data_IF_906388017471
#
_entry.id   IF_906388017471
#
_cell.length_a   1.000
_cell.length_b   1.000
_cell.length_c   1.000
_cell.angle_alpha   90.00
_cell.angle_beta   90.00
_cell.angle_gamma   90.00
#
_symmetry.space_group_name_H-M   'P 1'
#
loop_
_entity.id
_entity.type
_entity.pdbx_description
1 polymer ?
#
# COMPACT_ATOMS: atom_id res chain seq x y z
N UNK A 1 -44.27 -17.50 14.36
CA UNK A 1 -43.35 -18.28 13.93
C UNK A 1 -43.63 -18.86 12.79
N UNK A 2 -45.08 -19.54 12.83
CA UNK A 2 -45.35 -20.40 11.67
C UNK A 2 -45.48 -19.64 10.27
N UNK A 3 -46.01 -18.65 10.06
CA UNK A 3 -45.77 -17.84 8.70
C UNK A 3 -43.96 -17.91 8.19
N UNK A 4 -42.48 -17.64 8.86
CA UNK A 4 -41.75 -17.82 8.80
C UNK A 4 -41.09 -19.46 8.73
N UNK A 5 -41.83 -20.54 8.08
CA UNK A 5 -41.52 -21.44 7.65
C UNK A 5 -42.18 -21.60 6.98
N UNK A 6 -43.37 -21.15 6.25
CA UNK A 6 -44.19 -21.20 5.12
C UNK A 6 -43.18 -20.38 3.88
N UNK A 7 -43.33 -19.05 4.45
CA UNK A 7 -42.35 -18.41 3.43
C UNK A 7 -40.67 -18.90 3.15
N UNK A 8 -40.60 -19.63 3.94
CA UNK A 8 -39.27 -20.02 3.44
C UNK A 8 -39.45 -20.40 2.26
N UNK A 9 -39.86 -21.51 1.59
CA UNK A 9 -39.83 -22.19 0.66
C UNK A 9 -40.19 -21.39 -1.12
N UNK A 10 -40.84 -19.84 -0.57
CA UNK A 10 -41.12 -18.57 -1.68
C UNK A 10 -40.21 -18.13 -1.62
N UNK A 11 -39.47 -17.48 -0.61
CA UNK A 11 -37.78 -17.15 -0.34
C UNK A 11 -37.29 -17.95 -1.21
N UNK A 12 -36.65 -19.24 -1.11
CA UNK A 12 -35.95 -19.90 -2.08
C UNK A 12 -36.56 -19.68 -3.36
N UNK A 13 -37.65 -19.83 -3.40
CA UNK A 13 -38.14 -20.27 -5.00
C UNK A 13 -37.69 -18.70 -5.67
N UNK A 14 -37.77 -17.67 -4.75
CA UNK A 14 -37.47 -16.00 -5.55
C UNK A 14 -35.89 -15.79 -5.63
N UNK A 15 -35.27 -16.40 -4.22
CA UNK A 15 -33.76 -16.35 -4.74
C UNK A 15 -33.39 -16.93 -6.32
N UNK A 16 -33.78 -18.13 -6.15
CA UNK A 16 -33.29 -19.60 -7.44
C UNK A 16 -33.63 -18.84 -8.49
N UNK A 17 -35.25 -17.99 -8.73
CA UNK A 17 -35.69 -16.86 -9.35
C UNK A 17 -34.71 -15.67 -10.01
N UNK A 18 -34.22 -15.03 -8.81
CA UNK A 18 -33.58 -14.00 -9.01
C UNK A 18 -31.78 -14.11 -9.91
N UNK A 19 -31.77 -15.32 -9.10
CA UNK A 19 -29.98 -16.22 -9.27
C UNK A 19 -30.31 -16.46 -11.27
N UNK A 20 -31.07 -17.14 -11.15
CA UNK A 20 -31.36 -17.66 -13.10
C UNK A 20 -31.67 -15.98 -13.75
N UNK A 21 -32.73 -15.11 -13.14
CA UNK A 21 -32.95 -13.70 -13.96
C UNK A 21 -31.07 -13.42 -14.32
N UNK A 22 -30.33 -13.32 -12.92
CA UNK A 22 -28.99 -12.29 -13.05
C UNK A 22 -28.19 -13.58 -14.10
N UNK A 23 -28.37 -14.50 -13.90
CA UNK A 23 -27.49 -15.55 -15.08
C UNK A 23 -27.97 -15.58 -16.55
N UNK A 24 -28.96 -15.37 -16.94
CA UNK A 24 -29.68 -15.14 -18.15
C UNK A 24 -29.04 -13.61 -19.09
N UNK A 25 -29.73 -13.23 -17.39
CA UNK A 25 -28.80 -11.48 -17.88
C UNK A 25 -27.02 -11.06 -18.14
N UNK A 26 -26.71 -12.62 -17.43
CA UNK A 26 -25.03 -12.30 -17.68
C UNK A 26 -24.80 -12.84 -18.88
N UNK A 27 -25.92 -13.96 -19.44
CA UNK A 27 -24.86 -14.84 -20.23
C UNK A 27 -25.36 -14.10 -21.98
N UNK A 28 -26.33 -13.04 -22.05
CA UNK A 28 -26.39 -12.04 -22.86
C UNK A 28 -25.19 -10.92 -22.77
N UNK A 29 -24.15 -10.44 -21.59
CA UNK A 29 -22.87 -10.49 -21.71
C UNK A 29 -22.28 -11.07 -22.85
N UNK A 30 -21.49 -10.35 -23.71
CA UNK A 30 -20.42 -10.79 -24.24
C UNK A 30 -19.19 -11.72 -23.56
N UNK A 31 -19.00 -12.59 -23.92
CA UNK A 31 -17.77 -12.96 -23.02
C UNK A 31 -16.86 -12.33 -22.76
N UNK A 32 -15.92 -11.38 -23.87
CA UNK A 32 -14.97 -10.59 -24.07
C UNK A 32 -14.96 -9.50 -23.26
N UNK A 33 -16.13 -9.17 -23.33
CA UNK A 33 -16.55 -7.65 -21.92
C UNK A 33 -16.74 -8.43 -20.92
N UNK A 34 -16.74 -9.89 -20.32
CA UNK A 34 -16.88 -10.18 -19.20
C UNK A 34 -15.61 -10.61 -18.32
N UNK A 35 -14.45 -10.90 -19.46
CA UNK A 35 -13.21 -10.94 -19.00
C UNK A 35 -12.62 -9.12 -18.91
N UNK A 36 -12.93 -8.07 -19.70
CA UNK A 36 -12.54 -7.23 -19.54
C UNK A 36 -13.02 -6.50 -18.28
N UNK A 37 -14.63 -6.76 -17.95
CA UNK A 37 -15.04 -6.17 -16.46
C UNK A 37 -13.69 -6.45 -15.40
N UNK A 38 -13.56 -8.00 -15.84
CA UNK A 38 -13.16 -8.65 -14.43
C UNK A 38 -11.73 -8.64 -14.32
N UNK A 39 -10.70 -8.27 -15.37
CA UNK A 39 -10.03 -7.27 -15.29
C UNK A 39 -9.81 -6.16 -14.68
N UNK A 40 -10.87 -5.00 -15.23
CA UNK A 40 -11.09 -3.79 -14.80
C UNK A 40 -10.99 -4.15 -12.91
N UNK A 41 -11.99 -5.01 -12.32
CA UNK A 41 -12.41 -4.81 -10.97
C UNK A 41 -10.70 -5.88 -10.34
N UNK A 42 -9.97 -6.46 -11.10
CA UNK A 42 -8.73 -6.92 -10.49
C UNK A 42 -8.11 -5.58 -10.13
N UNK A 43 -7.78 -4.40 -11.36
CA UNK A 43 -7.22 -3.55 -11.49
C UNK A 43 -7.04 -2.70 -10.44
N UNK A 44 -8.98 -2.84 -10.28
CA UNK A 44 -8.91 -1.61 -9.23
C UNK A 44 -8.61 -1.96 -7.92
N UNK A 45 -8.52 -3.31 -7.70
CA UNK A 45 -8.80 -3.58 -6.04
C UNK A 45 -7.32 -3.69 -6.37
N UNK A 46 -6.08 -4.11 -7.32
CA UNK A 46 -4.88 -4.11 -6.84
C UNK A 46 -4.62 -2.52 -6.49
N UNK A 47 -4.92 -1.28 -7.36
CA UNK A 47 -4.79 0.06 -7.25
C UNK A 47 -5.62 0.07 -5.89
N UNK A 48 -6.35 0.11 -5.05
CA UNK A 48 -7.26 0.16 -3.63
C UNK A 48 -5.85 -0.41 -2.85
N UNK A 49 -5.36 -2.01 -2.87
CA UNK A 49 -4.84 -1.66 -2.03
C UNK A 49 -3.09 -1.49 -2.34
N UNK A 50 -2.78 -1.51 -2.64
CA UNK A 50 -1.45 -0.62 -3.46
C UNK A 50 -1.30 1.19 -2.49
N UNK A 51 -2.56 1.28 -3.23
CA UNK A 51 -3.07 3.11 -2.28
C UNK A 51 -3.08 2.66 -0.72
N UNK A 52 -3.68 1.90 -0.45
CA UNK A 52 -3.86 1.79 1.20
C UNK A 52 -2.70 1.45 1.92
N UNK A 53 -1.89 0.35 1.25
CA UNK A 53 -0.37 0.22 1.94
C UNK A 53 0.84 1.08 1.36
N UNK A 54 0.87 1.49 0.23
CA UNK A 54 2.43 2.16 0.28
C UNK A 54 1.74 3.68 0.14
N UNK A 55 0.50 4.48 0.42
CA UNK A 55 0.34 5.96 0.77
C UNK A 55 -0.25 5.65 1.83
N UNK A 56 -1.63 5.27 2.21
CA UNK A 56 -2.46 5.59 3.40
C UNK A 56 -2.02 5.26 4.56
N UNK A 57 -1.24 3.89 4.63
CA UNK A 57 -0.34 3.34 5.73
C UNK A 57 0.30 4.29 6.31
N UNK A 58 1.72 4.72 5.76
CA UNK A 58 2.45 5.86 6.17
C UNK A 58 1.83 6.82 6.50
N UNK A 59 0.79 7.12 6.14
CA UNK A 59 0.37 8.69 6.81
C UNK A 59 -0.45 8.26 8.08
N UNK A 60 -1.11 7.17 7.96
CA UNK A 60 -1.81 6.59 9.29
C UNK A 60 -1.12 6.70 10.50
N UNK A 61 0.03 5.69 10.36
CA UNK A 61 1.38 6.10 11.52
C UNK A 61 1.96 6.49 11.91
N UNK A 62 1.67 8.29 11.25
CA UNK A 62 2.31 9.47 11.65
C UNK A 62 0.99 10.29 12.36
N UNK A 63 -0.19 9.57 12.34
CA UNK A 63 -1.28 10.33 13.05
C UNK A 63 -1.69 11.46 11.68
N UNK A 64 -1.32 11.06 10.44
CA UNK A 64 -1.97 11.98 8.91
C UNK A 64 -2.66 10.91 8.63
N UNK A 65 -3.57 11.47 7.63
CA UNK A 65 -4.55 10.77 6.47
C UNK A 65 -4.69 11.92 5.05
N UNK A 66 -4.84 10.86 4.23
CA UNK A 66 -4.63 11.52 3.01
C UNK A 66 -6.34 12.25 3.15
N UNK A 67 -6.18 13.18 2.85
CA UNK A 67 -7.66 14.38 2.10
C UNK A 67 -8.22 13.60 1.35
N UNK A 68 -7.69 12.86 0.16
CA UNK A 68 -8.10 12.68 -1.38
C UNK A 68 -7.89 11.20 -1.91
N UNK A 69 -8.04 10.37 -0.83
CA UNK A 69 -7.96 8.87 -1.10
C UNK A 69 -8.10 8.39 -2.44
N UNK A 70 -9.39 8.59 -3.35
CA UNK A 70 -10.07 8.21 -4.39
C UNK A 70 -9.02 8.76 -5.75
N UNK A 71 -8.92 10.03 -5.42
CA UNK A 71 -7.47 10.62 -6.42
C UNK A 71 -6.61 9.62 -6.77
N UNK A 72 -6.17 9.09 -5.80
CA UNK A 72 -4.82 7.99 -5.51
C UNK A 72 -5.26 7.14 -6.46
N UNK A 73 -5.92 6.39 -6.10
CA UNK A 73 -6.81 5.38 -6.88
C UNK A 73 -6.80 5.09 -8.58
N UNK A 74 -7.25 6.53 -8.65
CA UNK A 74 -7.39 6.85 -10.33
C UNK A 74 -6.02 6.58 -10.65
N UNK A 75 -4.86 8.20 -10.28
CA UNK A 75 -3.50 8.01 -10.16
C UNK A 75 -2.72 6.64 -10.39
N UNK A 76 -3.54 5.45 -9.60
CA UNK A 76 -2.43 3.95 -9.44
C UNK A 76 -3.07 3.52 -10.77
N UNK A 77 -4.48 3.45 -11.18
CA UNK A 77 -5.31 2.91 -12.23
C UNK A 77 -4.89 3.50 -13.71
N UNK A 78 -4.18 5.09 -13.97
CA UNK A 78 -3.48 5.73 -14.88
C UNK A 78 -1.92 5.23 -14.93
N UNK A 79 -1.55 4.78 -13.87
CA UNK A 79 -0.27 4.28 -13.97
C UNK A 79 0.23 3.01 -14.27
N UNK A 80 -0.98 2.18 -13.66
CA UNK A 80 -1.19 0.58 -13.98
C UNK A 80 -0.99 0.46 -15.62
N UNK A 81 -2.30 1.16 -16.04
CA UNK A 81 -2.94 1.07 -17.49
C UNK A 81 -0.89 1.38 -18.47
N UNK A 82 -0.49 2.68 -17.99
CA UNK A 82 0.91 2.87 -18.86
C UNK A 82 1.81 1.92 -18.58
N UNK A 83 1.62 1.28 -17.93
CA UNK A 83 3.19 -0.12 -17.29
C UNK A 83 2.64 -1.29 -18.04
N UNK A 84 1.10 -1.62 -17.93
CA UNK A 84 0.99 -3.06 -18.98
C UNK A 84 0.65 -2.30 -19.91
N UNK A 85 0.65 -1.20 -20.75
CA UNK A 85 -0.15 -0.96 -22.08
C UNK A 85 -1.26 -1.81 -22.50
N UNK A 86 -2.41 -1.61 -21.23
CA UNK A 86 -3.40 -2.16 -21.45
C UNK A 86 -4.55 -1.34 -22.28
N UNK A 87 -4.81 -1.80 -23.32
CA UNK A 87 -5.29 -1.32 -24.43
C UNK A 87 -5.98 0.32 -24.48
N UNK A 88 -5.45 0.84 -26.46
CA UNK A 88 -5.77 2.09 -26.47
C UNK A 88 -7.81 2.20 -25.88
N UNK A 89 -7.84 3.37 -24.95
CA UNK A 89 -9.41 3.60 -24.68
C UNK A 89 -9.27 3.85 -22.89
N UNK A 90 -8.79 2.74 -22.24
CA UNK A 90 -8.77 3.05 -20.61
C UNK A 90 -8.07 4.10 -19.66
N UNK A 91 -6.86 4.40 -20.51
CA UNK A 91 -6.66 5.49 -19.77
C UNK A 91 -6.75 6.92 -20.02
N UNK A 92 -7.43 7.32 -21.31
CA UNK A 92 -8.60 8.33 -21.66
C UNK A 92 -10.21 8.22 -20.53
N UNK A 93 -10.32 7.46 -20.64
CA UNK A 93 -11.61 7.04 -19.47
C UNK A 93 -11.22 7.26 -18.14
N UNK A 94 -10.27 7.03 -17.51
CA UNK A 94 -9.44 7.00 -16.19
C UNK A 94 -8.98 8.61 -16.40
N UNK A 95 -8.56 9.18 -17.10
CA UNK A 95 -8.51 10.30 -17.30
C UNK A 95 -9.48 11.22 -17.38
N UNK A 96 -10.26 10.97 -17.75
CA UNK A 96 -12.28 11.18 -17.62
C UNK A 96 -12.24 11.87 -16.15
N UNK A 97 -13.42 12.57 -15.75
CA UNK A 97 -13.30 13.50 -14.70
C UNK A 97 -13.94 12.21 -14.05
N UNK A 98 -13.70 11.32 -12.88
CA UNK A 98 -13.81 10.42 -12.03
C UNK A 98 -15.29 10.77 -11.52
N UNK A 99 -16.10 9.76 -11.10
CA UNK A 99 -17.79 9.89 -10.86
C UNK A 99 -18.12 10.56 -9.40
N UNK A 100 -16.68 10.61 -8.76
CA UNK A 100 -16.87 11.33 -7.55
C UNK A 100 -16.64 12.86 -7.65
N UNK A 101 -15.69 13.20 -9.07
CA UNK A 101 -16.31 14.57 -9.15
C UNK A 101 -17.71 15.27 -9.65
N UNK A 102 -18.76 14.16 -9.84
CA UNK A 102 -19.62 14.16 -10.05
C UNK A 102 -20.53 14.87 -8.91
N UNK A 103 -20.15 14.62 -7.82
CA UNK A 103 -20.70 14.61 -6.51
C UNK A 103 -20.95 16.18 -5.72
N UNK A 104 -22.28 16.58 -5.51
CA UNK A 104 -22.17 18.06 -4.63
C UNK A 104 -21.21 18.33 -4.05
N UNK A 105 -20.53 17.40 -3.05
CA UNK A 105 -19.04 17.93 -2.58
C UNK A 105 -17.92 17.09 -2.58
N UNK A 106 -16.94 16.83 -3.65
CA UNK A 106 -16.49 15.48 -3.53
C UNK A 106 -15.10 15.54 -2.72
N UNK A 107 -14.92 16.63 -2.23
CA UNK A 107 -13.91 16.69 -1.48
C UNK A 107 -14.31 16.37 0.29
N UNK A 108 -15.49 16.43 0.63
CA UNK A 108 -16.03 15.62 1.94
C UNK A 108 -16.40 14.60 1.59
N UNK A 109 -17.04 14.18 0.76
CA UNK A 109 -16.52 12.37 0.28
C UNK A 109 -15.42 11.52 0.53
N UNK A 110 -14.72 12.14 -0.68
CA UNK A 110 -13.25 11.74 -0.40
C UNK A 110 -12.53 11.85 1.13
N UNK A 111 -12.77 12.47 1.99
CA UNK A 111 -12.91 13.07 3.33
C UNK A 111 -13.18 12.19 3.73
N UNK A 112 -14.26 11.60 3.78
CA UNK A 112 -15.22 10.59 4.65
C UNK A 112 -14.85 9.34 4.17
N UNK A 113 -14.17 9.19 3.12
CA UNK A 113 -13.78 8.00 2.54
C UNK A 113 -12.15 7.13 3.11
N UNK A 114 -11.58 8.35 3.43
CA UNK A 114 -10.40 7.95 3.99
C UNK A 114 -10.67 8.08 5.47
N UNK A 115 -11.61 8.59 5.96
CA UNK A 115 -11.24 8.31 7.89
C UNK A 115 -12.31 6.98 7.93
N UNK A 116 -13.18 6.59 6.94
CA UNK A 116 -13.72 5.15 6.86
C UNK A 116 -12.51 4.27 6.96
N UNK A 117 -12.00 4.55 5.89
CA UNK A 117 -10.57 3.61 5.69
C UNK A 117 -9.66 3.71 6.19
N UNK A 118 -9.37 4.48 6.98
CA UNK A 118 -8.06 4.41 8.05
C UNK A 118 -9.10 4.10 8.71
N UNK A 119 -10.31 3.98 9.56
CA UNK A 119 -11.26 3.28 10.92
C UNK A 119 -11.08 1.84 10.55
N UNK A 120 -11.28 1.33 9.38
CA UNK A 120 -11.72 -0.17 9.04
C UNK A 120 -9.95 -0.80 8.85
N UNK A 121 -9.07 -0.16 8.10
CA UNK A 121 -7.99 -1.06 8.28
C UNK A 121 -6.95 -0.28 8.95
N UNK A 122 -6.85 0.50 10.12
CA UNK A 122 -5.78 0.96 10.79
C UNK A 122 -6.57 1.14 12.47
N UNK A 123 -7.43 1.26 12.42
CA UNK A 123 -8.24 1.67 13.78
C UNK A 123 -7.99 2.98 14.05
N UNK A 124 -7.74 3.81 12.65
CA UNK A 124 -8.10 5.19 13.36
C UNK A 124 -9.28 5.89 13.64
N UNK A 125 -9.55 7.18 14.01
CA UNK A 125 -10.43 8.17 14.46
C UNK A 125 -11.01 8.49 13.23
N UNK A 126 -12.53 8.24 13.77
CA UNK A 126 -13.68 8.73 12.58
C UNK A 126 -13.90 9.80 12.10
N UNK A 127 -13.29 10.73 13.32
CA UNK A 127 -13.13 12.43 12.50
C UNK A 127 -11.52 13.20 12.70
N UNK A 128 -11.36 13.79 12.12
CA UNK A 128 -9.83 14.79 12.51
C UNK A 128 -10.18 15.51 13.91
N UNK A 129 -8.79 15.60 13.74
CA UNK A 129 -8.34 15.91 15.48
C UNK A 129 -7.09 16.18 15.23
N UNK A 130 -6.74 16.91 16.44
CA UNK A 130 -4.64 17.44 16.24
C UNK A 130 -3.86 16.79 16.66
N UNK A 131 -3.66 15.25 16.96
CA UNK A 131 -2.95 14.34 16.40
C UNK A 131 -3.71 13.03 15.44
N UNK A 132 -4.69 13.76 14.37
CA UNK A 132 -5.18 13.11 13.33
C UNK A 132 -5.42 13.86 12.39
N UNK A 133 -4.42 14.81 11.77
CA UNK A 133 -5.01 15.57 10.87
C UNK A 133 -4.59 15.02 9.27
N UNK A 134 -5.53 15.93 8.37
CA UNK A 134 -5.36 15.58 7.33
C UNK A 134 -4.06 15.78 6.27
N UNK A 135 -3.89 15.07 5.10
CA UNK A 135 -2.62 15.89 4.47
C UNK A 135 -3.30 15.76 3.10
N UNK A 136 -3.29 16.66 2.05
CA UNK A 136 -3.32 16.79 0.70
C UNK A 136 -1.90 16.54 -0.05
N UNK A 137 -2.30 15.95 -0.79
CA UNK A 137 -1.08 15.45 -1.97
C UNK A 137 0.15 16.18 -2.17
N UNK A 138 0.12 17.57 -2.24
CA UNK A 138 0.93 18.58 -2.38
C UNK A 138 1.88 18.55 -1.49
N UNK A 139 1.43 18.17 0.05
CA UNK A 139 2.41 18.73 1.52
C UNK A 139 2.63 17.07 1.46
N UNK A 140 2.07 15.85 0.95
CA UNK A 140 2.76 14.91 1.35
C UNK A 140 3.74 14.34 1.18
N UNK A 141 4.38 14.19 -0.13
CA UNK A 141 5.90 14.10 -0.12
C UNK A 141 6.32 14.44 1.32
N UNK A 142 6.45 15.85 1.57
CA UNK A 142 7.28 16.34 2.89
C UNK A 142 6.53 15.99 4.29
N UNK A 143 5.65 15.98 4.12
CA UNK A 143 4.96 15.53 5.17
C UNK A 143 4.93 13.87 6.05
N UNK A 144 5.26 13.14 5.04
CA UNK A 144 4.98 11.86 5.27
C UNK A 144 6.35 11.03 4.50
N UNK A 145 6.22 10.98 3.28
CA UNK A 145 7.62 10.37 2.14
C UNK A 145 9.18 10.50 3.30
N UNK A 146 9.17 11.90 3.38
CA UNK A 146 10.28 12.54 4.07
C UNK A 146 10.34 12.07 5.42
N UNK A 147 9.18 12.40 6.69
CA UNK A 147 9.43 11.95 8.01
C UNK A 147 9.85 10.59 7.58
N UNK A 148 8.76 9.75 7.17
CA UNK A 148 9.32 8.08 7.02
C UNK A 148 10.73 7.85 6.55
N UNK A 149 11.15 8.41 5.36
CA UNK A 149 12.32 8.15 4.99
C UNK A 149 13.86 8.81 6.30
N UNK A 150 13.62 9.88 6.68
CA UNK A 150 14.57 10.36 7.69
C UNK A 150 14.58 9.20 8.91
N UNK A 151 13.12 8.64 9.37
CA UNK A 151 13.27 7.79 10.45
C UNK A 151 13.44 6.35 10.47
N UNK A 152 13.65 6.03 9.10
CA UNK A 152 13.72 4.89 8.52
C UNK A 152 15.58 4.77 8.42
N UNK A 153 16.24 5.98 7.28
CA UNK A 153 17.36 5.56 7.85
C UNK A 153 18.24 6.20 8.42
N UNK A 154 17.39 6.98 10.21
CA UNK A 154 17.66 6.73 11.36
C UNK A 154 17.87 5.60 12.07
N UNK A 155 17.52 4.70 11.75
CA UNK A 155 16.95 3.16 12.12
C UNK A 155 17.89 2.57 11.58
N UNK A 156 18.32 2.59 10.21
CA UNK A 156 19.62 1.77 9.55
C UNK A 156 20.88 2.23 10.02
N UNK A 157 20.91 4.04 10.11
CA UNK A 157 22.13 4.30 11.23
C UNK A 157 22.44 3.48 12.40
N UNK A 158 21.73 3.36 12.83
CA UNK A 158 21.63 2.79 14.62
C UNK A 158 21.93 1.08 14.52
N UNK A 159 21.49 0.79 13.04
CA UNK A 159 21.69 -0.61 13.48
C UNK A 159 23.10 -0.97 12.92
N UNK A 160 23.58 -0.29 11.62
CA UNK A 160 24.95 -0.03 11.33
C UNK A 160 25.66 0.49 12.11
N UNK A 161 25.99 1.04 13.04
CA UNK A 161 26.44 1.74 14.40
C UNK A 161 26.26 0.19 15.45
N UNK A 162 25.90 -0.44 15.46
CA UNK A 162 25.62 -1.45 16.56
C UNK A 162 26.38 -3.20 16.10
N UNK A 163 26.27 -2.71 14.58
CA UNK A 163 27.38 -3.91 13.70
C UNK A 163 28.85 -3.42 13.40
N UNK A 164 29.04 -2.10 13.86
CA UNK A 164 30.24 -1.67 13.89
C UNK A 164 30.99 -0.98 12.74
N UNK A 165 29.96 -0.95 11.81
CA UNK A 165 30.57 -0.32 10.11
C UNK A 165 31.29 1.25 10.63
N UNK A 166 32.12 1.42 10.12
CA UNK A 166 32.59 2.67 10.50
C UNK A 166 32.04 4.01 9.81
N UNK A 167 32.09 4.75 10.75
CA UNK A 167 31.05 5.99 9.25
C UNK A 167 32.70 6.19 8.48
N UNK A 168 32.51 6.61 6.55
CA UNK A 168 33.11 7.17 5.85
C UNK A 168 33.17 8.25 5.97
N UNK A 169 34.48 9.17 5.93
CA UNK A 169 34.24 10.76 6.20
C UNK A 169 34.40 11.24 5.03
N UNK A 170 33.36 11.18 4.39
CA UNK A 170 33.08 12.11 3.12
C UNK A 170 32.41 13.39 3.28
N UNK A 171 32.52 14.89 2.67
CA UNK A 171 32.18 15.44 3.22
C UNK A 171 30.95 15.38 2.95
N UNK A 172 29.82 16.33 3.47
CA UNK A 172 28.81 16.64 3.22
C UNK A 172 27.82 16.75 2.10
N UNK A 173 28.10 16.29 0.54
CA UNK A 173 27.47 16.20 -0.29
C UNK A 173 25.84 16.59 -0.28
N UNK A 174 25.06 17.23 -0.77
CA UNK A 174 23.67 17.70 -0.78
C UNK A 174 23.04 17.19 -0.79
N UNK A 175 23.40 15.46 -0.56
CA UNK A 175 22.18 14.60 -1.09
C UNK A 175 22.09 13.79 0.37
N UNK A 176 21.60 14.38 1.27
CA UNK A 176 20.09 12.86 2.70
C UNK A 176 20.65 11.86 2.70
N UNK A 177 20.87 11.22 1.17
CA UNK A 177 20.90 9.89 0.99
C UNK A 177 22.02 9.56 0.68
N UNK A 178 23.19 10.03 0.13
CA UNK A 178 24.57 9.55 -0.08
C UNK A 178 25.33 8.93 1.16
N UNK A 179 25.37 9.34 2.31
CA UNK A 179 26.37 9.19 3.27
C UNK A 179 25.60 7.67 3.60
N UNK A 180 24.46 7.08 3.93
CA UNK A 180 23.74 6.23 4.55
C UNK A 180 23.73 4.97 2.98
N UNK A 181 23.45 5.27 1.91
CA UNK A 181 23.95 3.97 1.07
C UNK A 181 25.16 3.69 0.58
N UNK A 182 26.65 4.90 1.10
CA UNK A 182 27.79 4.34 1.06
C UNK A 182 28.16 3.74 2.22
N UNK A 183 27.67 3.60 3.27
CA UNK A 183 27.99 2.73 4.35
C UNK A 183 27.71 1.34 4.20
N UNK A 184 26.02 1.32 3.89
CA UNK A 184 25.90 -0.10 3.35
C UNK A 184 26.18 -0.95 2.41
N UNK A 185 26.72 -0.48 0.91
CA UNK A 185 27.42 -0.81 0.25
C UNK A 185 28.89 -1.03 0.62
N UNK A 186 29.63 -0.39 1.12
CA UNK A 186 30.69 -0.35 1.82
C UNK A 186 31.15 -2.26 2.70
N UNK A 187 29.67 -2.00 3.76
CA UNK A 187 29.62 -3.06 4.94
C UNK A 187 29.00 -4.66 4.03
N UNK A 188 28.28 -4.09 2.95
CA UNK A 188 27.60 -5.36 2.03
C UNK A 188 29.30 -6.15 1.05
N UNK A 189 30.31 -5.19 0.86
CA UNK A 189 31.43 -5.33 -0.15
C UNK A 189 32.45 -5.94 0.87
N UNK A 190 32.23 -6.16 2.33
CA UNK A 190 33.29 -7.01 3.09
C UNK A 190 32.62 -8.28 2.84
N UNK A 191 33.66 -9.20 2.33
CA UNK A 191 33.95 -10.74 2.37
C UNK A 191 33.73 -10.82 4.11
N UNK A 192 32.46 -12.25 4.47
CA UNK A 192 32.19 -12.78 5.45
C UNK A 192 33.96 -12.95 5.92
N UNK A 193 34.42 -12.34 7.22
CA UNK A 193 35.11 -12.92 7.98
C UNK A 193 34.85 -14.56 8.58
N UNK A 194 36.01 -15.46 7.97
CA UNK A 194 36.01 -16.91 8.35
C UNK A 194 36.10 -16.99 9.83
N UNK A 195 34.84 -17.71 10.30
CA UNK A 195 34.66 -18.03 11.52
C UNK A 195 36.16 -18.80 12.20
N UNK A 196 36.73 -18.02 13.28
CA UNK A 196 38.33 -18.11 13.86
C UNK A 196 37.94 -20.01 13.96
N UNK A 197 38.65 -20.22 13.49
CA UNK A 197 39.12 -22.16 13.21
C UNK A 197 39.11 -22.56 15.07
N UNK A 198 38.64 -23.53 15.58
CA UNK A 198 38.02 -24.11 17.12
C UNK A 198 39.54 -23.57 17.40
N UNK A 199 40.54 -24.01 18.42
CA UNK A 199 41.84 -23.60 18.89
C UNK A 199 42.28 -25.31 18.87
N UNK A 200 43.54 -25.40 18.35
CA UNK A 200 43.67 -26.98 18.21
C UNK A 200 43.68 -27.66 20.01
N UNK A 201 43.43 -29.26 20.02
CA UNK A 201 43.04 -29.26 21.38
C UNK A 201 44.64 -29.50 22.27
N UNK A 202 45.09 -28.63 23.20
CA UNK A 202 46.33 -28.97 23.91
C UNK A 202 46.54 -30.17 23.95
N UNK A 203 47.63 -30.86 23.55
CA UNK A 203 47.98 -32.31 23.94
C UNK A 203 48.07 -32.40 26.01
N UNK A 204 47.91 -33.37 26.28
CA UNK A 204 48.07 -33.25 27.88
C UNK A 204 49.33 -33.51 28.09
N UNK A 205 50.31 -32.98 29.14
CA UNK A 205 51.86 -33.63 29.13
C UNK A 205 51.93 -34.71 29.72
N UNK A 206 53.10 -35.07 28.59
CA UNK A 206 53.87 -36.78 29.24
C UNK A 206 54.08 -36.55 30.05
N UNK A 207 53.68 -37.58 31.03
CA UNK A 207 54.94 -38.08 32.09
C UNK A 207 55.75 -38.86 32.06
N UNK A 208 57.07 -38.37 32.75
CA UNK A 208 58.32 -39.38 32.36
C UNK A 208 58.07 -40.36 32.15
#
# INVERSE_FOLDING_TARGET
RLLLRGCREDAALMERGVAAAAAERAQAVDYGLRIVAQEQVGLAYAGWDRLLTRVALPAWRMGRWPSRLDAGVVAALTELSRRDRLAEGFASRLGERPACDLLEEPGAVDEATSLLAARLFHGGPAEQGPDWAPVDWQAYPEEVVDRKWRTDAARLHRVLDALGVPHCPTPPAIDPHGPTLARVLDHLSVPPRPAAAPPPPTRPPTAA
#
